data_IF_055611629330
#
_entry.id   IF_055611629330
#
_cell.length_a   1.000
_cell.length_b   1.000
_cell.length_c   1.000
_cell.angle_alpha   90.00
_cell.angle_beta   90.00
_cell.angle_gamma   90.00
#
_symmetry.space_group_name_H-M   'P 1'
#
loop_
_entity.id
_entity.type
_entity.pdbx_description
1 polymer ?
#
# COMPACT_ATOMS: atom_id res chain seq x y z
N UNK A 1 48.24 -21.06 55.62
CA UNK A 1 46.38 -21.98 54.65
C UNK A 1 45.59 -21.40 54.96
N UNK A 2 45.22 -20.04 54.41
CA UNK A 2 44.14 -19.13 53.94
C UNK A 2 43.69 -19.02 52.38
N UNK A 3 42.36 -19.84 52.44
CA UNK A 3 42.24 -19.71 51.44
C UNK A 3 41.55 -17.90 51.61
N UNK A 4 41.67 -16.96 50.37
CA UNK A 4 41.32 -15.62 50.80
C UNK A 4 39.73 -16.21 49.59
N UNK A 5 38.60 -15.51 50.70
CA UNK A 5 37.49 -15.46 50.13
C UNK A 5 37.31 -14.80 49.01
N UNK A 6 37.40 -15.20 47.61
CA UNK A 6 36.61 -14.19 46.35
C UNK A 6 35.41 -13.98 46.41
N UNK A 7 35.13 -12.72 46.51
CA UNK A 7 33.98 -12.39 45.99
C UNK A 7 33.33 -12.83 44.94
N UNK A 8 32.74 -13.64 44.69
CA UNK A 8 32.17 -14.49 43.88
C UNK A 8 30.28 -13.31 43.98
N UNK A 9 30.96 -12.51 43.07
CA UNK A 9 29.56 -11.53 42.43
C UNK A 9 28.53 -12.50 42.09
N UNK A 10 27.74 -13.09 43.01
CA UNK A 10 26.88 -13.88 42.14
C UNK A 10 25.99 -12.98 41.15
N UNK A 11 25.97 -13.40 40.14
CA UNK A 11 25.12 -12.34 38.75
C UNK A 11 23.68 -12.77 39.46
N UNK A 12 22.50 -12.07 39.62
CA UNK A 12 21.34 -11.99 40.05
C UNK A 12 20.12 -12.11 38.91
N UNK A 13 20.02 -13.45 38.71
CA UNK A 13 19.50 -13.53 37.58
C UNK A 13 18.23 -13.25 37.58
N UNK A 14 17.70 -12.75 38.84
CA UNK A 14 15.65 -12.04 38.65
C UNK A 14 16.14 -10.50 38.15
N UNK A 15 17.30 -9.46 38.04
CA UNK A 15 17.87 -8.80 38.13
C UNK A 15 17.96 -8.93 35.97
N UNK A 16 18.92 -9.75 35.50
CA UNK A 16 19.05 -9.94 34.58
C UNK A 16 17.42 -10.33 33.85
N UNK A 17 16.37 -11.02 34.37
CA UNK A 17 14.92 -11.17 34.15
C UNK A 17 14.58 -10.39 33.67
N UNK A 18 14.63 -9.08 34.65
CA UNK A 18 13.80 -8.12 34.88
C UNK A 18 14.41 -7.27 33.38
N UNK A 19 15.55 -6.91 33.54
CA UNK A 19 16.94 -6.11 32.56
C UNK A 19 15.95 -6.88 30.77
N UNK A 20 15.68 -8.18 31.02
CA UNK A 20 15.52 -8.61 29.80
C UNK A 20 14.13 -8.55 29.27
N UNK A 21 13.17 -8.34 30.18
CA UNK A 21 11.96 -8.12 30.23
C UNK A 21 11.74 -6.30 29.98
N UNK A 22 12.26 -5.50 30.88
CA UNK A 22 12.41 -4.11 30.44
C UNK A 22 13.02 -3.55 28.78
N UNK A 23 13.80 -4.60 28.15
CA UNK A 23 14.15 -4.56 26.88
C UNK A 23 13.57 -4.62 25.79
N UNK A 24 12.38 -6.31 25.79
CA UNK A 24 11.49 -6.55 25.51
C UNK A 24 10.93 -5.67 25.29
N UNK A 25 10.50 -5.11 26.62
CA UNK A 25 8.93 -4.13 26.52
C UNK A 25 9.11 -2.66 25.48
N UNK A 26 10.73 -2.49 25.73
CA UNK A 26 10.84 -1.00 25.11
C UNK A 26 11.04 -1.61 23.40
N UNK A 27 11.60 -2.76 23.33
CA UNK A 27 11.32 -2.87 21.87
C UNK A 27 10.43 -2.91 20.94
N UNK A 28 9.19 -3.59 21.91
CA UNK A 28 8.03 -4.00 21.38
C UNK A 28 7.04 -2.62 20.79
N UNK A 29 7.26 -1.82 22.49
CA UNK A 29 7.02 -0.30 22.04
C UNK A 29 7.69 1.04 20.34
N UNK A 30 8.91 0.21 20.69
CA UNK A 30 9.33 0.83 19.37
C UNK A 30 8.90 0.59 17.83
N UNK A 31 8.45 -0.83 18.06
CA UNK A 31 8.16 -1.61 16.76
C UNK A 31 6.70 -1.29 16.53
N UNK A 32 5.81 -0.83 17.64
CA UNK A 32 3.97 -0.44 17.49
C UNK A 32 4.40 1.21 16.90
N UNK A 33 5.19 1.71 17.46
CA UNK A 33 5.56 3.29 17.43
C UNK A 33 6.12 3.69 16.05
N UNK A 34 6.56 2.73 15.38
CA UNK A 34 7.26 2.52 13.75
C UNK A 34 5.89 2.06 13.10
N UNK A 35 5.08 1.34 13.58
CA UNK A 35 4.43 1.12 12.79
C UNK A 35 2.70 2.12 12.65
N UNK A 36 2.77 2.58 13.38
CA UNK A 36 1.87 3.66 13.69
C UNK A 36 2.62 4.93 12.98
N UNK A 37 3.40 5.17 13.27
CA UNK A 37 4.04 6.45 12.00
C UNK A 37 4.46 6.07 10.55
N UNK A 38 4.50 4.65 10.42
CA UNK A 38 4.01 4.57 8.92
C UNK A 38 2.64 4.49 8.31
N UNK A 39 1.56 4.45 9.23
CA UNK A 39 0.28 4.36 8.91
C UNK A 39 -0.18 5.46 8.88
N UNK A 40 0.05 6.37 9.48
CA UNK A 40 0.12 8.08 9.78
C UNK A 40 0.01 8.82 8.23
N UNK A 41 1.93 8.27 8.09
CA UNK A 41 2.29 8.83 7.03
C UNK A 41 1.52 8.13 5.36
N UNK A 42 1.13 6.44 5.41
CA UNK A 42 0.35 6.26 4.57
C UNK A 42 -1.37 7.08 4.55
N UNK A 43 -1.68 7.11 5.28
CA UNK A 43 -2.91 7.61 5.65
C UNK A 43 -3.20 9.16 4.63
N UNK A 44 -2.10 9.66 4.94
CA UNK A 44 -1.50 11.50 5.05
C UNK A 44 -1.32 11.20 3.59
N UNK A 45 -0.38 10.31 2.71
CA UNK A 45 -0.23 10.37 1.72
C UNK A 45 -1.49 10.12 0.70
N UNK A 46 -2.50 9.19 1.01
CA UNK A 46 -3.62 8.93 0.74
C UNK A 46 -4.37 9.61 0.21
N UNK A 47 -4.49 10.44 1.45
CA UNK A 47 -5.59 11.92 1.01
C UNK A 47 -5.05 12.73 0.33
N UNK A 48 -3.86 13.05 0.64
CA UNK A 48 -3.24 14.15 -0.68
C UNK A 48 -3.22 13.48 -2.12
N UNK A 49 -3.70 12.25 -2.51
CA UNK A 49 -3.43 11.85 -3.82
C UNK A 49 -5.13 11.40 -4.55
N UNK A 50 -5.73 11.26 -3.59
CA UNK A 50 -7.25 11.11 -3.74
C UNK A 50 -8.13 12.56 -4.87
N UNK A 51 -7.80 13.77 -4.20
CA UNK A 51 -8.51 14.50 -4.57
C UNK A 51 -7.47 14.44 -6.73
N UNK A 52 -6.37 13.63 -6.74
CA UNK A 52 -5.55 14.13 -8.06
C UNK A 52 -5.84 12.87 -9.04
N UNK A 53 -6.64 11.79 -8.36
CA UNK A 53 -7.04 10.67 -8.76
C UNK A 53 -8.56 10.94 -9.10
N UNK A 54 -9.41 11.59 -8.57
CA UNK A 54 -10.95 11.85 -8.95
C UNK A 54 -10.43 12.71 -10.00
N UNK A 55 -9.95 13.69 -10.06
CA UNK A 55 -9.70 14.79 -11.10
C UNK A 55 -9.31 14.00 -12.68
N UNK A 56 -8.48 12.83 -12.29
CA UNK A 56 -7.89 12.41 -13.70
C UNK A 56 -9.37 11.36 -13.99
N UNK A 57 -9.79 10.64 -12.87
CA UNK A 57 -10.79 9.75 -13.43
C UNK A 57 -11.86 10.32 -14.37
N UNK A 58 -12.38 11.81 -14.02
CA UNK A 58 -13.09 12.36 -14.12
C UNK A 58 -12.84 12.87 -15.68
N UNK A 59 -11.58 13.37 -15.51
CA UNK A 59 -10.67 14.07 -17.19
C UNK A 59 -11.07 12.70 -17.99
N UNK A 60 -10.07 11.74 -18.20
CA UNK A 60 -9.85 10.80 -18.72
C UNK A 60 -11.61 10.26 -19.11
N UNK A 61 -12.72 9.77 -18.18
CA UNK A 61 -13.91 9.60 -18.31
C UNK A 61 -14.12 9.99 -19.84
N UNK A 62 -14.32 11.73 -19.68
CA UNK A 62 -14.99 12.36 -20.48
C UNK A 62 -14.15 12.51 -21.91
N UNK A 63 -12.84 12.33 -22.17
CA UNK A 63 -12.21 12.46 -23.16
C UNK A 63 -12.75 10.85 -23.73
N UNK A 64 -12.91 9.64 -23.02
CA UNK A 64 -12.61 8.67 -23.28
C UNK A 64 -14.22 8.41 -24.36
N UNK A 65 -15.57 9.01 -23.39
CA UNK A 65 -16.19 9.51 -23.77
C UNK A 65 -16.43 10.27 -25.22
N UNK A 66 -15.51 10.90 -25.79
CA UNK A 66 -15.86 11.72 -26.59
C UNK A 66 -15.03 11.20 -27.80
N UNK A 67 -13.91 10.09 -27.20
CA UNK A 67 -13.40 8.98 -28.58
C UNK A 67 -14.07 8.00 -28.56
N UNK A 68 -15.66 7.68 -28.13
CA UNK A 68 -16.26 6.25 -28.00
C UNK A 68 -15.45 5.07 -27.24
N UNK A 69 -14.53 5.35 -26.54
CA UNK A 69 -13.55 4.22 -25.55
C UNK A 69 -14.91 3.80 -24.69
N UNK A 70 -14.55 2.57 -23.82
CA UNK A 70 -15.52 2.14 -22.65
C UNK A 70 -14.70 1.94 -21.42
N UNK A 71 -13.44 2.10 -21.58
CA UNK A 71 -12.31 2.20 -20.19
C UNK A 71 -11.37 3.35 -20.25
N UNK A 72 -10.99 3.83 -19.29
CA UNK A 72 -9.93 4.83 -18.94
C UNK A 72 -9.24 4.12 -17.63
N UNK A 73 -7.46 4.06 -17.81
CA UNK A 73 -6.66 3.56 -16.83
C UNK A 73 -6.14 5.10 -16.13
N UNK A 74 -5.79 5.13 -14.82
CA UNK A 74 -5.16 6.13 -14.01
C UNK A 74 -4.04 4.48 -13.31
N UNK A 75 -2.65 5.13 -14.03
CA UNK A 75 -1.73 4.39 -13.05
C UNK A 75 -0.58 4.68 -12.40
N UNK A 76 -0.33 4.41 -11.39
CA UNK A 76 1.15 4.74 -10.54
C UNK A 76 2.07 3.56 -10.83
N UNK A 77 3.45 4.11 -11.23
CA UNK A 77 4.30 3.32 -11.30
C UNK A 77 4.98 3.55 -9.95
N UNK A 78 5.74 2.40 -9.42
CA UNK A 78 6.58 2.28 -8.01
C UNK A 78 7.44 0.82 -7.92
N UNK A 79 8.08 1.03 -7.61
CA UNK A 79 9.28 -0.36 -7.91
C UNK A 79 9.21 -1.63 -6.33
N UNK A 80 8.10 -1.22 -5.81
CA UNK A 80 7.34 -2.56 -4.89
C UNK A 80 7.67 -1.81 -3.62
N UNK A 81 6.32 -2.08 -2.61
CA UNK A 81 7.15 -2.45 -0.90
C UNK A 81 7.00 -1.51 -0.48
N UNK A 82 6.22 0.61 -1.01
CA UNK A 82 6.86 1.59 0.09
C UNK A 82 5.36 1.86 0.15
N UNK A 83 5.58 3.14 1.14
CA UNK A 83 4.53 3.98 1.82
C UNK A 83 4.18 4.35 0.30
N UNK A 84 4.78 4.75 -0.96
CA UNK A 84 3.70 5.04 -1.71
C UNK A 84 3.08 4.71 -2.55
N UNK A 85 3.43 3.15 -2.78
CA UNK A 85 2.46 1.89 -3.03
C UNK A 85 1.14 1.51 -2.41
N UNK A 86 1.23 1.82 -1.07
CA UNK A 86 0.61 1.75 0.26
C UNK A 86 -0.99 2.99 0.19
N UNK A 87 -0.07 3.89 -0.11
CA UNK A 87 -1.16 5.51 -0.13
C UNK A 87 -2.04 5.09 -1.56
N UNK A 88 -1.13 4.61 -2.29
CA UNK A 88 -2.08 4.71 -3.87
C UNK A 88 -3.24 4.05 -4.07
N UNK A 89 -2.98 3.04 -3.32
CA UNK A 89 -4.06 1.53 -3.08
C UNK A 89 -5.21 2.17 -2.17
N UNK A 90 -4.31 2.41 -1.25
CA UNK A 90 -6.07 3.30 -0.19
C UNK A 90 -6.42 4.32 -0.50
N UNK A 91 -5.65 5.21 -1.41
CA UNK A 91 -6.67 6.24 -1.97
C UNK A 91 -7.77 5.85 -3.58
N UNK A 92 -7.00 4.76 -4.18
CA UNK A 92 -7.88 4.10 -5.01
C UNK A 92 -9.20 3.29 -4.38
N UNK A 93 -8.91 2.59 -3.31
CA UNK A 93 -10.19 2.44 -2.49
C UNK A 93 -10.96 3.17 -2.14
N UNK A 94 -10.59 4.24 -1.77
CA UNK A 94 -11.24 5.68 -0.97
C UNK A 94 -12.28 5.93 -2.41
N UNK A 95 -11.59 6.13 -3.39
CA UNK A 95 -12.53 6.72 -4.47
C UNK A 95 -12.98 6.00 -5.36
N UNK A 96 -13.02 4.21 -4.76
CA UNK A 96 -13.91 3.20 -5.45
C UNK A 96 -15.43 3.39 -4.81
N UNK A 97 -14.94 3.41 -3.18
CA UNK A 97 -15.90 3.31 -2.29
C UNK A 97 -17.24 4.83 -2.48
N UNK A 98 -16.61 5.98 -2.36
CA UNK A 98 -17.20 7.08 -3.12
C UNK A 98 -18.03 6.94 -4.02
N UNK A 99 -17.20 6.06 -5.05
CA UNK A 99 -18.08 6.50 -6.27
C UNK A 99 -19.41 5.00 -6.19
N UNK A 100 -18.87 4.49 -5.17
CA UNK A 100 -20.50 3.29 -5.17
C UNK A 100 -21.60 3.99 -4.28
N UNK A 101 -21.31 4.61 -3.46
CA UNK A 101 -21.92 5.22 -2.36
C UNK A 101 -23.05 6.29 -2.91
N UNK A 102 -22.15 7.00 -3.97
CA UNK A 102 -23.15 7.81 -4.83
C UNK A 102 -23.92 7.58 -5.79
N UNK A 103 -23.83 5.86 -5.39
CA UNK A 103 -24.93 5.01 -6.74
C UNK A 103 -24.04 5.56 -8.58
N UNK A 104 -22.83 5.81 -8.46
CA UNK A 104 -22.28 6.10 -10.23
C UNK A 104 -22.59 5.01 -10.84
N UNK A 105 -22.52 5.35 -12.46
CA UNK A 105 -22.45 3.84 -13.11
C UNK A 105 -20.87 3.90 -13.53
N UNK A 106 -20.40 4.80 -13.15
CA UNK A 106 -18.90 4.43 -13.24
C UNK A 106 -18.22 2.93 -12.82
N UNK A 107 -17.92 2.01 -13.10
CA UNK A 107 -17.41 1.04 -12.54
C UNK A 107 -15.89 1.14 -11.98
N UNK A 108 -15.29 1.41 -11.42
CA UNK A 108 -13.55 1.34 -11.04
C UNK A 108 -13.23 0.14 -10.27
N UNK A 109 -12.29 -0.41 -10.79
CA UNK A 109 -11.71 -1.68 -10.17
C UNK A 109 -10.14 -1.06 -10.12
N UNK A 110 -9.54 -2.02 -9.19
CA UNK A 110 -8.08 -1.71 -8.57
C UNK A 110 -7.26 -2.90 -9.78
N UNK A 111 -6.55 -2.79 -10.59
CA UNK A 111 -5.79 -4.06 -10.92
C UNK A 111 -4.10 -3.46 -10.56
N UNK A 112 -3.77 -4.67 -10.63
CA UNK A 112 -1.93 -5.08 -10.34
C UNK A 112 -0.95 -5.64 -11.93
N UNK A 113 -0.24 -5.11 -12.34
CA UNK A 113 -0.05 -6.26 -13.59
C UNK A 113 1.53 -5.85 -13.39
N UNK A 114 2.13 -7.13 -13.06
CA UNK A 114 3.54 -7.20 -12.45
C UNK A 114 4.21 -7.23 -13.97
N UNK A 115 5.15 -6.56 -13.98
CA UNK A 115 6.23 -6.33 -15.17
C UNK A 115 7.62 -6.85 -15.27
N UNK A 116 8.05 -7.78 -16.17
CA UNK A 116 9.37 -8.45 -16.17
C UNK A 116 10.12 -7.61 -17.59
N UNK A 117 11.59 -7.40 -16.80
CA UNK A 117 12.22 -6.84 -18.06
C UNK A 117 12.05 -7.33 -19.83
N UNK A 118 12.30 -6.61 -20.04
CA UNK A 118 11.63 -6.64 -21.53
C UNK A 118 10.36 -7.04 -22.41
N UNK A 119 9.50 -6.82 -21.30
CA UNK A 119 7.75 -6.55 -21.58
C UNK A 119 7.10 -5.18 -22.14
N UNK A 120 8.29 -4.16 -21.63
CA UNK A 120 8.30 -3.12 -22.38
C UNK A 120 9.80 -2.22 -22.09
N UNK A 121 9.51 -0.76 -22.21
CA UNK A 121 10.62 -0.02 -22.07
C UNK A 121 11.68 -0.57 -20.94
N UNK A 122 11.40 -0.79 -19.89
CA UNK A 122 12.13 -0.35 -18.93
C UNK A 122 12.99 -2.24 -18.47
N UNK A 123 13.87 -1.42 -17.93
CA UNK A 123 14.81 -2.48 -17.72
C UNK A 123 14.80 -3.28 -16.72
N UNK A 124 13.86 -3.05 -15.76
CA UNK A 124 13.90 -4.02 -13.97
C UNK A 124 12.26 -4.25 -14.35
N UNK A 125 12.21 -5.13 -13.45
CA UNK A 125 11.01 -5.59 -12.70
C UNK A 125 10.24 -4.54 -12.60
N UNK A 126 8.66 -4.23 -12.51
CA UNK A 126 7.34 -3.31 -11.81
C UNK A 126 6.66 -4.05 -11.57
N UNK A 127 5.68 -3.41 -10.59
CA UNK A 127 4.69 -3.22 -10.30
C UNK A 127 3.49 -2.06 -10.58
N UNK A 128 3.02 -2.24 -11.98
CA UNK A 128 2.40 -1.04 -12.04
C UNK A 128 0.69 -1.38 -11.42
N UNK A 129 0.01 -0.14 -10.54
CA UNK A 129 -1.01 -0.05 -9.94
C UNK A 129 -1.94 0.45 -10.83
N UNK A 130 -2.76 -0.15 -11.27
CA UNK A 130 -3.98 0.75 -12.05
C UNK A 130 -5.48 0.94 -11.98
N UNK A 131 -5.87 2.15 -11.30
CA UNK A 131 -7.51 2.34 -11.14
C UNK A 131 -8.14 2.29 -12.59
N UNK A 132 -9.24 1.26 -12.60
CA UNK A 132 -9.70 0.73 -13.90
C UNK A 132 -10.98 1.66 -13.98
N UNK A 133 -11.42 2.61 -14.85
CA UNK A 133 -12.68 2.88 -15.15
C UNK A 133 -13.64 2.38 -15.74
N UNK A 134 -14.47 1.91 -15.99
CA UNK A 134 -15.15 1.45 -17.34
C UNK A 134 -17.11 1.64 -17.25
N UNK A 135 -17.06 1.87 -18.36
CA UNK A 135 -18.75 2.96 -18.57
C UNK A 135 -19.40 1.65 -19.73
N UNK A 136 -20.63 1.21 -19.64
CA UNK A 136 -21.15 0.65 -20.38
C UNK A 136 -21.95 -0.88 -19.89
N UNK A 137 -22.59 -1.90 -20.37
CA UNK A 137 -22.32 -3.07 -20.01
C UNK A 137 -21.52 -4.25 -19.91
N UNK A 138 -21.09 -4.78 -18.77
CA UNK A 138 -20.53 -5.79 -19.12
C UNK A 138 -19.73 -6.54 -20.42
N UNK A 139 -19.24 -6.23 -21.23
CA UNK A 139 -19.01 -7.25 -22.24
C UNK A 139 -18.27 -8.71 -21.22
N UNK A 140 -19.26 -9.53 -21.19
CA UNK A 140 -19.11 -10.75 -20.47
C UNK A 140 -18.51 -11.20 -21.36
N UNK A 141 -16.71 -11.45 -21.23
CA UNK A 141 -15.74 -12.64 -21.82
C UNK A 141 -16.56 -13.45 -22.26
N UNK A 142 -17.09 -13.57 -23.41
CA UNK A 142 -17.69 -15.04 -23.88
C UNK A 142 -16.32 -15.79 -24.36
N UNK A 143 -15.65 -16.58 -22.94
CA UNK A 143 -15.22 -17.36 -23.42
C UNK A 143 -14.88 -18.38 -24.21
N UNK A 144 -14.29 -18.13 -25.41
CA UNK A 144 -14.93 -18.88 -26.72
C UNK A 144 -13.66 -20.25 -26.55
N UNK A 145 -13.38 -20.66 -25.27
CA UNK A 145 -12.36 -21.98 -24.97
C UNK A 145 -13.08 -22.82 -23.68
#
# INVERSE_FOLDING_TARGET
MTAENLPGDFIDIEELNRLRKQALDKQEKAVQKEASDREDRIKKLANDLIPMIRKQIIEKTKEAALRGCSSVTVSSMDNGLGIRTEGWKRACWSVIYEYREAGNKLRLELESTEHVPGSDEYSHSYTELSLVASFGPKEEKINPW
#
